data_IF_398608532647
#
_entry.id   IF_398608532647
#
_cell.length_a   1.000
_cell.length_b   1.000
_cell.length_c   1.000
_cell.angle_alpha   90.00
_cell.angle_beta   90.00
_cell.angle_gamma   90.00
#
_symmetry.space_group_name_H-M   'P 1'
#
loop_
_entity.id
_entity.type
_entity.pdbx_description
1 polymer ?
#
# COMPACT_ATOMS: atom_id res chain seq x y z
N UNK A 1 0.60 1.73 -19.96
CA UNK A 1 1.12 2.97 -19.36
C UNK A 1 1.59 2.71 -17.75
N UNK A 2 2.56 3.72 -17.31
CA UNK A 2 2.34 3.71 -16.49
C UNK A 2 1.62 4.76 -15.77
N UNK A 3 1.42 4.82 -14.41
CA UNK A 3 0.05 6.28 -13.54
C UNK A 3 0.48 6.06 -12.52
N UNK A 4 0.89 7.27 -12.13
CA UNK A 4 1.36 7.91 -10.51
C UNK A 4 -0.03 8.44 -10.07
N UNK A 5 -0.60 8.33 -9.00
CA UNK A 5 -1.91 9.21 -8.54
C UNK A 5 -1.34 9.45 -7.00
N UNK A 6 -1.74 10.53 -6.50
CA UNK A 6 -1.95 11.21 -4.86
C UNK A 6 -3.34 11.24 -4.65
N UNK A 7 -3.86 10.97 -3.76
CA UNK A 7 -4.95 11.15 -2.50
C UNK A 7 -4.59 12.46 -2.13
N UNK A 8 -5.72 12.77 -1.93
CA UNK A 8 -5.73 14.37 -0.76
C UNK A 8 -5.36 13.80 0.58
N UNK A 9 -4.62 14.31 1.60
CA UNK A 9 -4.99 14.12 3.00
C UNK A 9 -4.71 15.17 3.62
N UNK A 10 -4.65 15.34 4.48
CA UNK A 10 -3.98 16.08 6.15
C UNK A 10 -2.70 15.84 6.68
N UNK A 11 -2.17 16.69 7.11
CA UNK A 11 -1.03 15.98 7.98
C UNK A 11 -1.53 16.51 9.46
N UNK A 12 -1.82 15.74 10.29
CA UNK A 12 -2.05 15.77 11.96
C UNK A 12 -1.32 16.68 12.67
N UNK A 13 -1.48 16.97 13.75
CA UNK A 13 -0.72 17.56 14.50
C UNK A 13 0.89 16.75 15.34
N UNK A 14 0.53 15.74 15.21
CA UNK A 14 1.90 14.64 15.51
C UNK A 14 2.07 13.89 14.28
N UNK A 15 2.30 15.04 13.00
CA UNK A 15 2.66 14.42 11.97
C UNK A 15 2.41 13.37 11.19
N UNK A 16 1.17 12.31 11.32
CA UNK A 16 0.64 11.70 10.52
C UNK A 16 0.13 12.33 9.17
N UNK A 17 -0.13 11.54 7.91
CA UNK A 17 -0.64 11.70 6.74
C UNK A 17 -1.74 10.70 6.82
N UNK A 18 -3.34 11.73 6.88
CA UNK A 18 -4.41 11.22 7.11
C UNK A 18 -5.44 11.52 5.96
N UNK A 19 -5.81 10.49 5.06
CA UNK A 19 -6.53 10.63 3.90
C UNK A 19 -7.98 11.40 4.19
N UNK A 20 -8.45 12.70 3.56
CA UNK A 20 -9.89 13.07 3.41
C UNK A 20 -10.88 11.93 3.61
N UNK A 21 -11.11 11.20 2.36
CA UNK A 21 -11.65 9.61 2.57
C UNK A 21 -10.87 8.16 2.22
N UNK A 22 -10.39 7.29 3.24
CA UNK A 22 -9.67 6.48 3.10
C UNK A 22 -10.62 5.30 2.76
N UNK A 23 -11.56 5.44 2.44
CA UNK A 23 -12.78 4.06 2.02
C UNK A 23 -12.24 3.44 0.32
N UNK A 24 -11.17 4.39 -0.32
CA UNK A 24 -10.59 3.36 -1.47
C UNK A 24 -9.78 2.79 -1.21
N UNK A 25 -8.98 2.51 0.28
CA UNK A 25 -8.00 2.12 -0.21
C UNK A 25 -7.63 0.69 0.24
N UNK A 26 -8.79 -0.42 0.76
CA UNK A 26 -9.55 -1.64 0.48
C UNK A 26 -9.96 -2.17 -0.73
N UNK A 27 -10.37 -1.32 -0.95
CA UNK A 27 -11.05 -1.85 -2.96
C UNK A 27 -9.70 -1.66 -3.50
N UNK A 28 -8.85 -0.60 -4.14
CA UNK A 28 -7.66 -0.12 -4.57
C UNK A 28 -6.91 -2.04 -4.30
N UNK A 29 -6.14 -2.04 -3.36
CA UNK A 29 -5.10 -3.07 -2.61
C UNK A 29 -5.98 -4.44 -2.83
N UNK A 30 -7.46 -4.32 -2.98
CA UNK A 30 -7.30 -5.62 -3.68
C UNK A 30 -7.79 -6.06 -4.75
N UNK A 31 -8.22 -4.80 -5.49
CA UNK A 31 -7.44 -5.20 -7.17
C UNK A 31 -6.54 -5.83 -7.33
N UNK A 32 -5.66 -5.15 -6.75
CA UNK A 32 -4.05 -5.56 -7.19
C UNK A 32 -3.21 -6.58 -6.55
N UNK A 33 -3.98 -6.94 -5.58
CA UNK A 33 -3.48 -8.12 -4.81
C UNK A 33 -4.34 -9.75 -5.57
N UNK A 34 -5.36 -9.51 -5.96
CA UNK A 34 -5.81 -10.36 -7.14
C UNK A 34 -4.80 -11.16 -8.20
N UNK A 35 -3.82 -9.43 -8.74
CA UNK A 35 -3.06 -10.14 -9.91
C UNK A 35 -1.07 -10.22 -9.50
N UNK A 36 -1.08 -10.58 -8.34
CA UNK A 36 0.33 -10.37 -7.65
C UNK A 36 0.45 -11.29 -6.64
N UNK A 37 1.65 -12.28 -6.88
CA UNK A 37 1.99 -13.59 -6.41
C UNK A 37 3.80 -12.88 -5.17
N UNK A 38 4.18 -11.55 -5.18
CA UNK A 38 4.85 -11.70 -4.23
C UNK A 38 4.41 -10.56 -3.95
N UNK A 39 5.22 -10.16 -2.04
CA UNK A 39 4.86 -8.98 -1.65
C UNK A 39 6.02 -8.05 -0.86
N UNK A 40 6.42 -7.23 -0.82
CA UNK A 40 7.40 -6.55 0.12
C UNK A 40 6.33 -5.29 1.16
N UNK A 41 6.07 -5.27 2.27
CA UNK A 41 6.17 -4.34 3.35
C UNK A 41 7.36 -3.71 3.97
N UNK A 42 7.30 -2.12 3.69
CA UNK A 42 8.08 -1.27 4.50
C UNK A 42 7.40 -0.47 5.58
N UNK A 43 8.37 -1.13 6.69
CA UNK A 43 7.85 -0.39 7.83
C UNK A 43 9.07 0.97 7.91
N UNK A 44 9.10 2.17 8.74
CA UNK A 44 9.81 2.41 9.80
C UNK A 44 10.11 1.65 10.61
N UNK A 45 11.45 2.30 10.91
CA UNK A 45 12.13 0.78 12.31
C UNK A 45 11.32 1.24 13.56
N UNK A 46 11.46 2.53 13.73
CA UNK A 46 10.92 3.08 15.00
C UNK A 46 9.07 3.21 15.05
N UNK A 47 8.43 2.40 14.29
CA UNK A 47 7.21 2.21 14.25
C UNK A 47 6.76 1.01 14.90
N UNK A 48 7.22 1.08 16.16
CA UNK A 48 7.47 -0.26 17.44
C UNK A 48 6.32 -1.32 17.10
N UNK A 49 5.04 -0.28 16.87
CA UNK A 49 3.40 -1.43 17.16
C UNK A 49 2.92 -2.13 15.99
N UNK A 50 3.44 -1.32 14.80
CA UNK A 50 3.22 -2.17 13.23
C UNK A 50 4.23 -2.60 13.27
N UNK A 51 5.59 -2.81 13.55
CA UNK A 51 6.56 -3.81 13.21
C UNK A 51 6.23 -4.96 13.64
N UNK A 52 5.76 -4.86 15.79
CA UNK A 52 5.56 -6.09 16.47
C UNK A 52 4.15 -6.57 15.95
N UNK A 53 3.08 -5.92 15.40
CA UNK A 53 2.02 -6.91 14.59
C UNK A 53 2.39 -7.64 13.40
N UNK A 54 3.57 -7.32 12.84
CA UNK A 54 3.64 -7.63 11.24
C UNK A 54 4.50 -9.23 11.54
N UNK A 55 5.38 -8.83 12.98
CA UNK A 55 6.35 -10.35 13.36
C UNK A 55 5.58 -11.43 14.38
N UNK A 56 4.25 -10.66 15.01
CA UNK A 56 3.70 -11.73 15.34
C UNK A 56 2.62 -12.55 14.80
N UNK A 57 2.24 -11.47 13.86
CA UNK A 57 1.47 -12.62 13.08
C UNK A 57 1.91 -13.60 11.82
N UNK A 58 3.29 -13.37 11.28
CA UNK A 58 3.71 -14.05 10.41
C UNK A 58 5.52 -14.09 10.85
N UNK A 59 5.33 -15.78 10.78
CA UNK A 59 6.76 -15.69 10.76
C UNK A 59 7.89 -16.51 9.52
N UNK A 60 7.24 -16.68 8.59
CA UNK A 60 7.28 -17.12 6.97
C UNK A 60 7.45 -15.57 6.21
N UNK A 61 7.75 -14.62 6.28
CA UNK A 61 8.28 -13.56 5.80
C UNK A 61 9.46 -13.43 6.47
N UNK A 62 10.73 -12.77 5.10
CA UNK A 62 12.04 -12.32 5.54
C UNK A 62 11.64 -11.15 6.14
N UNK A 63 12.86 -10.68 7.16
CA UNK A 63 12.89 -9.67 7.35
C UNK A 63 14.43 -9.08 6.88
N UNK A 64 14.42 -7.77 6.63
CA UNK A 64 16.08 -7.23 6.69
C UNK A 64 15.37 -5.35 6.93
N UNK A 65 16.90 -4.99 7.26
CA UNK A 65 16.72 -3.97 7.42
C UNK A 65 17.77 -3.05 6.87
N UNK A 66 17.23 -1.82 6.06
CA UNK A 66 18.04 -0.81 5.37
C UNK A 66 18.06 0.61 6.00
N UNK A 67 18.61 1.02 6.49
CA UNK A 67 19.38 1.94 7.38
C UNK A 67 17.90 2.32 8.10
N UNK A 68 16.75 3.26 7.80
CA UNK A 68 15.38 3.28 9.04
C UNK A 68 14.60 2.20 8.51
N UNK A 69 14.90 1.77 7.56
CA UNK A 69 13.54 1.15 7.36
C UNK A 69 13.15 -0.57 7.64
N UNK A 70 12.48 -1.25 7.93
CA UNK A 70 12.50 -2.75 7.85
C UNK A 70 11.61 -3.25 6.87
N UNK A 71 12.07 -4.05 6.10
CA UNK A 71 11.39 -4.85 5.27
C UNK A 71 11.18 -5.79 5.51
N UNK A 72 9.97 -6.44 5.13
CA UNK A 72 9.07 -7.87 5.34
C UNK A 72 8.63 -8.60 3.95
N UNK A 73 9.28 -9.21 3.29
CA UNK A 73 9.33 -9.60 2.18
C UNK A 73 8.78 -11.23 1.99
N UNK A 74 8.11 -11.46 1.22
CA UNK A 74 7.43 -12.98 0.60
C UNK A 74 6.54 -13.44 -0.04
N UNK A 75 6.34 -14.58 -0.83
CA UNK A 75 4.64 -15.11 -1.13
C UNK A 75 3.35 -14.12 0.02
N UNK A 76 2.72 -13.94 -1.33
CA UNK A 76 1.48 -13.29 -1.10
C UNK A 76 0.36 -13.94 -0.82
N UNK A 77 0.14 -14.63 0.37
CA UNK A 77 -0.94 -15.63 1.03
C UNK A 77 -2.43 -14.91 1.54
N UNK A 78 -2.91 -15.77 1.29
CA UNK A 78 -4.69 -15.26 1.12
C UNK A 78 -4.77 -14.41 3.11
N UNK A 79 -3.97 -15.34 3.94
CA UNK A 79 -3.70 -14.62 5.32
C UNK A 79 -3.39 -13.51 5.39
N UNK A 80 -1.91 -12.94 4.99
CA UNK A 80 -1.47 -11.47 4.63
C UNK A 80 -2.22 -10.69 4.02
N UNK A 81 -3.01 -10.93 3.32
CA UNK A 81 -4.04 -10.13 2.14
C UNK A 81 -5.45 -9.65 3.69
N UNK A 82 -5.28 -10.84 4.17
CA UNK A 82 -6.85 -10.25 5.05
C UNK A 82 -6.18 -9.56 6.58
N UNK A 83 -5.11 -9.90 6.87
CA UNK A 83 -4.01 -8.88 7.81
C UNK A 83 -3.96 -7.38 7.38
N UNK A 84 -3.56 -7.53 6.36
CA UNK A 84 -3.58 -6.03 5.89
C UNK A 84 -4.71 -5.10 5.62
N UNK A 85 -5.79 -5.98 5.37
CA UNK A 85 -6.93 -4.89 4.77
C UNK A 85 -8.16 -4.99 6.33
N UNK A 86 -8.13 -6.26 7.05
CA UNK A 86 -8.84 -6.05 8.09
C UNK A 86 -8.84 -5.13 8.95
N UNK A 87 -7.81 -4.10 9.62
CA UNK A 87 -7.97 -3.12 10.20
C UNK A 87 -6.87 -1.98 9.42
N UNK A 88 -6.85 -1.77 8.44
CA UNK A 88 -5.94 -0.78 8.06
C UNK A 88 -5.35 0.55 8.54
N UNK A 89 -6.69 0.78 9.08
CA UNK A 89 -6.10 2.35 9.76
C UNK A 89 -5.51 2.00 10.78
N UNK A 90 -4.96 2.78 11.86
CA UNK A 90 -4.44 3.24 13.21
C UNK A 90 -5.63 4.18 13.81
N UNK A 91 -5.53 4.50 15.39
CA UNK A 91 -6.38 4.92 15.86
C UNK A 91 -6.32 6.05 15.69
N UNK A 92 -5.66 7.08 14.95
CA UNK A 92 -5.79 8.10 14.40
C UNK A 92 -6.16 8.35 12.67
N UNK A 93 -6.57 7.68 12.27
CA UNK A 93 -6.78 7.04 10.89
C UNK A 93 -6.28 7.03 9.93
N UNK A 94 -4.87 6.59 10.18
CA UNK A 94 -3.82 6.96 9.06
C UNK A 94 -3.57 5.14 9.08
N UNK A 95 -4.05 5.24 7.19
CA UNK A 95 -3.38 3.49 7.05
C UNK A 95 -2.10 3.56 7.93
N UNK A 96 -1.81 2.26 8.33
CA UNK A 96 -0.72 1.50 9.36
C UNK A 96 0.55 1.52 8.37
N UNK A 97 0.02 0.78 6.95
CA UNK A 97 1.34 0.06 6.24
C UNK A 97 2.10 1.41 5.85
N UNK A 98 3.19 2.11 5.67
CA UNK A 98 3.58 2.86 4.98
C UNK A 98 4.10 3.43 3.44
N UNK A 99 4.83 1.79 3.18
CA UNK A 99 4.32 1.06 2.16
C UNK A 99 4.57 -0.34 1.63
N UNK A 100 4.09 -0.61 0.51
CA UNK A 100 3.42 -2.03 0.14
C UNK A 100 4.15 -1.91 -1.62
N UNK A 101 4.82 -2.75 -1.79
CA UNK A 101 5.05 -2.89 -3.24
C UNK A 101 4.48 -4.65 -3.85
N UNK A 102 3.69 -4.98 -4.65
CA UNK A 102 3.11 -5.70 -5.28
C UNK A 102 4.11 -6.03 -6.54
N UNK A 103 3.96 -7.64 -6.69
CA UNK A 103 5.07 -8.23 -7.77
C UNK A 103 4.54 -9.38 -8.18
N UNK A 104 4.53 -9.26 -9.64
CA UNK A 104 3.78 -10.53 -10.66
C UNK A 104 5.13 -10.69 -11.10
N UNK A 105 5.68 -12.35 -11.35
CA UNK A 105 6.86 -12.59 -11.84
C UNK A 105 8.13 -11.55 -12.02
N UNK A 106 7.88 -11.58 -10.51
CA UNK A 106 9.68 -10.48 -9.69
C UNK A 106 9.17 -9.16 -10.55
N UNK A 107 8.33 -8.79 -10.93
CA UNK A 107 8.33 -7.14 -11.42
C UNK A 107 7.13 -6.83 -10.54
N UNK A 108 7.84 -5.17 -10.05
CA UNK A 108 6.62 -4.58 -9.41
C UNK A 108 5.55 -3.85 -10.34
N UNK A 109 4.40 -3.85 -10.31
CA UNK A 109 3.55 -3.59 -10.95
C UNK A 109 2.80 -2.76 -10.04
N UNK A 110 2.56 -2.67 -8.64
CA UNK A 110 2.03 -1.72 -7.84
C UNK A 110 2.51 -1.34 -7.25
N UNK A 111 2.49 -0.06 -6.44
CA UNK A 111 2.59 0.13 -5.08
C UNK A 111 2.28 0.81 -4.41
N UNK A 112 1.58 0.84 -2.84
CA UNK A 112 1.14 2.14 -2.25
C UNK A 112 1.99 2.79 -0.75
N UNK A 113 1.92 4.14 -1.17
CA UNK A 113 3.41 4.30 -0.59
C UNK A 113 2.68 5.78 0.31
N UNK A 114 3.33 6.28 1.16
CA UNK A 114 3.06 7.35 2.35
C UNK A 114 2.36 6.86 2.87
N UNK A 115 1.64 5.86 3.48
CA UNK A 115 0.53 5.49 4.56
C UNK A 115 -1.10 5.76 3.40
N UNK A 116 -0.41 5.01 2.23
CA UNK A 116 -1.61 5.04 1.38
C UNK A 116 -2.36 6.43 0.75
N UNK A 117 -1.73 7.21 0.80
CA UNK A 117 -1.92 8.81 -0.31
C UNK A 117 -0.94 8.44 -1.24
N UNK A 118 -0.42 7.99 -1.88
CA UNK A 118 0.49 8.01 -3.31
C UNK A 118 0.90 6.29 -3.81
N UNK A 119 0.30 6.52 -5.07
CA UNK A 119 0.17 5.03 -5.93
C UNK A 119 1.25 5.03 -7.06
N UNK A 120 1.75 3.76 -7.54
CA UNK A 120 2.45 3.90 -8.78
C UNK A 120 1.35 2.20 -9.26
N UNK A 121 1.80 2.75 -10.80
CA UNK A 121 0.98 1.30 -10.80
C UNK A 121 1.36 0.96 -12.40
N UNK A 122 1.82 -0.24 -12.63
CA UNK A 122 2.79 -0.28 -14.22
C UNK A 122 1.65 -0.70 -15.11
N UNK A 123 2.50 -0.44 -16.43
CA UNK A 123 1.46 -1.46 -17.57
C UNK A 123 0.02 -1.71 -17.31
N UNK A 124 -0.42 -0.99 -16.93
CA UNK A 124 -2.27 -0.84 -16.96
C UNK A 124 -2.36 -0.47 -18.43
N UNK A 125 -3.64 -0.82 -18.98
CA UNK A 125 -4.42 -0.69 -20.07
C UNK A 125 -5.29 0.40 -19.85
N UNK A 126 -6.21 1.13 -20.86
CA UNK A 126 -7.01 2.22 -20.32
C UNK A 126 -8.20 1.72 -19.95
N UNK A 127 -8.80 0.32 -19.84
CA UNK A 127 -10.19 -0.49 -19.23
C UNK A 127 -9.65 -0.49 -17.33
N UNK A 128 -8.47 -0.98 -17.29
CA UNK A 128 -8.13 -0.99 -15.94
C UNK A 128 -7.65 0.92 -15.49
N UNK A 129 -7.21 1.19 -16.14
CA UNK A 129 -7.17 2.67 -15.93
C UNK A 129 -8.64 3.34 -15.23
N UNK A 130 -9.24 3.08 -16.24
CA UNK A 130 -10.70 3.77 -16.05
C UNK A 130 -11.50 2.91 -14.58
N UNK A 131 -11.16 1.49 -14.33
CA UNK A 131 -11.59 1.15 -13.38
C UNK A 131 -10.85 1.64 -11.74
N UNK A 132 -9.77 2.13 -11.97
CA UNK A 132 -8.99 2.37 -10.83
C UNK A 132 -9.91 4.14 -10.62
N UNK A 133 -9.85 4.64 -11.66
CA UNK A 133 -10.31 6.11 -11.93
C UNK A 133 -11.89 6.22 -10.51
N UNK A 134 -12.63 5.08 -10.93
CA UNK A 134 -13.74 5.08 -10.60
C UNK A 134 -14.00 4.43 -8.92
N UNK A 135 -12.66 3.95 -8.79
CA UNK A 135 -12.51 3.79 -7.29
C UNK A 135 -12.49 4.85 -6.42
N UNK A 136 -11.55 5.47 -6.61
CA UNK A 136 -10.78 6.86 -6.13
C UNK A 136 -11.33 8.28 -5.98
N UNK A 137 -11.32 8.71 -5.27
CA UNK A 137 -12.11 10.35 -5.02
C UNK A 137 -11.81 11.07 -6.22
N UNK A 138 -12.70 11.75 -6.30
CA UNK A 138 -12.52 12.46 -7.78
C UNK A 138 -11.70 13.89 -7.50
N UNK A 139 -11.18 14.09 -6.55
CA UNK A 139 -9.39 15.09 -6.81
C UNK A 139 -8.82 14.29 -6.52
N UNK A 140 -8.56 13.22 -7.00
CA UNK A 140 -7.39 12.86 -7.11
C UNK A 140 -6.40 13.01 -7.75
N UNK A 141 -5.09 13.20 -7.76
CA UNK A 141 -4.12 13.39 -8.95
C UNK A 141 -3.79 12.41 -9.58
N UNK A 142 -4.04 12.75 -11.40
CA UNK A 142 -3.13 11.39 -11.75
C UNK A 142 -2.18 12.14 -12.80
N UNK A 143 -0.75 11.29 -12.63
CA UNK A 143 -0.10 11.85 -13.77
C UNK A 143 0.96 10.03 -14.83
N UNK A 144 0.25 10.17 -15.71
CA UNK A 144 0.56 9.27 -16.65
C UNK A 144 1.56 9.44 -17.77
N UNK A 145 2.05 7.89 -18.26
CA UNK A 145 3.35 7.89 -18.96
C UNK A 145 3.11 6.44 -19.82
N UNK A 146 3.53 7.09 -21.29
CA UNK A 146 3.77 5.97 -22.26
C UNK A 146 4.62 5.57 -21.85
#
# INVERSE_FOLDING_TARGET
MEVHFETRYCLSDNGKFIADDPSYWVPIMQYFFKQSDNIAIHCWTGEEKVNEEIRHEFTELSIKHDMYMTIYEGRLAEKIIDFLTKNPQDEDGQIKWFSIFLYLNNNCHFSSEHFGTEFHANNLNVEQFEYIKSILPKDTNFTTWD
#
